data_IF_431715074508
#
_entry.id   IF_431715074508
#
_cell.length_a   1.000
_cell.length_b   1.000
_cell.length_c   1.000
_cell.angle_alpha   90.00
_cell.angle_beta   90.00
_cell.angle_gamma   90.00
#
_symmetry.space_group_name_H-M   'P 1'
#
loop_
_entity.id
_entity.type
_entity.pdbx_description
1 polymer ?
#
# COMPACT_ATOMS: atom_id res chain seq x y z
N UNK A 1 -24.21 -0.42 5.81
CA UNK A 1 -23.76 0.43 4.62
C UNK A 1 -23.10 -0.15 3.18
N UNK A 2 -24.20 -0.41 2.27
CA UNK A 2 -24.21 -1.25 0.96
C UNK A 2 -24.34 -0.17 -0.25
N UNK A 3 -23.88 -0.01 -0.82
CA UNK A 3 -24.29 0.68 -2.21
C UNK A 3 -24.05 -0.72 -3.00
N UNK A 4 -25.41 -1.17 -3.68
CA UNK A 4 -25.59 -2.32 -4.54
C UNK A 4 -24.73 -3.32 -4.11
N UNK A 5 -24.59 -3.86 -3.09
CA UNK A 5 -23.76 -5.35 -2.77
C UNK A 5 -22.19 -4.76 -2.42
N UNK A 6 -21.59 -3.42 -3.02
CA UNK A 6 -20.07 -3.07 -2.89
C UNK A 6 -20.21 -2.56 -1.41
N UNK A 7 -19.26 -3.14 -0.75
CA UNK A 7 -18.77 -2.16 0.44
C UNK A 7 -18.15 -0.81 0.50
N UNK A 8 -17.79 -0.57 -0.69
CA UNK A 8 -17.59 0.61 -0.60
C UNK A 8 -17.23 1.43 -2.02
N UNK A 9 -17.87 1.81 -2.61
CA UNK A 9 -17.71 2.81 -4.44
C UNK A 9 -16.84 3.83 -3.95
N UNK A 10 -15.53 3.04 -4.85
CA UNK A 10 -14.80 3.97 -5.51
C UNK A 10 -14.64 4.55 -6.60
N UNK A 11 -14.67 6.06 -6.57
CA UNK A 11 -14.76 6.88 -8.29
C UNK A 11 -13.43 7.07 -8.42
N UNK A 12 -12.79 6.17 -9.71
CA UNK A 12 -11.72 6.69 -10.59
C UNK A 12 -11.54 6.77 -11.56
N UNK A 13 -11.52 8.20 -12.24
CA UNK A 13 -12.05 8.61 -13.29
C UNK A 13 -11.23 8.12 -14.43
N UNK A 14 -9.76 7.87 -14.14
CA UNK A 14 -9.05 7.47 -15.23
C UNK A 14 -9.01 6.24 -16.07
N UNK A 15 -10.30 5.18 -15.00
CA UNK A 15 -10.44 3.80 -15.13
C UNK A 15 -11.40 3.45 -16.23
N UNK A 16 -11.40 2.47 -16.86
CA UNK A 16 -12.41 2.08 -17.90
C UNK A 16 -13.60 2.17 -17.68
N UNK A 17 -13.72 1.21 -16.66
CA UNK A 17 -15.45 1.42 -15.63
C UNK A 17 -14.47 2.81 -14.09
N UNK A 18 -15.05 3.78 -14.36
CA UNK A 18 -14.88 4.61 -13.54
C UNK A 18 -15.38 4.71 -12.26
N UNK A 19 -16.67 3.83 -12.20
CA UNK A 19 -17.20 3.72 -10.46
C UNK A 19 -17.02 2.05 -10.35
N UNK A 20 -16.12 1.65 -9.09
CA UNK A 20 -16.60 0.38 -8.76
C UNK A 20 -15.81 -0.06 -7.64
N UNK A 21 -15.17 -1.41 -7.01
CA UNK A 21 -14.69 -1.45 -5.93
C UNK A 21 -13.63 -1.25 -5.70
N UNK A 22 -12.83 -1.11 -5.15
CA UNK A 22 -11.12 -1.17 -5.02
C UNK A 22 -10.52 -2.00 -4.49
N UNK A 23 -9.79 -3.06 -5.08
CA UNK A 23 -8.91 -3.83 -4.68
C UNK A 23 -7.36 -3.81 -4.78
N UNK A 24 -6.97 -3.49 -3.38
CA UNK A 24 -5.29 -3.55 -3.42
C UNK A 24 -4.75 -4.94 -2.94
N UNK A 25 -3.63 -4.93 -3.67
CA UNK A 25 -2.81 -6.34 -4.08
C UNK A 25 -1.53 -6.76 -3.87
N UNK A 26 -0.87 -7.63 -3.89
CA UNK A 26 0.31 -8.05 -3.63
C UNK A 26 0.31 -9.35 -4.98
N UNK A 27 1.65 -9.69 -5.11
CA UNK A 27 1.89 -10.84 -6.38
C UNK A 27 3.34 -11.08 -6.20
N UNK A 28 3.63 -12.52 -6.45
CA UNK A 28 4.92 -12.46 -6.97
C UNK A 28 5.46 -11.75 -7.98
N UNK A 29 6.40 -11.26 -8.14
CA UNK A 29 7.30 -9.91 -9.14
C UNK A 29 7.94 -10.76 -10.34
N UNK A 30 7.84 -12.29 -10.34
CA UNK A 30 8.75 -13.26 -11.20
C UNK A 30 7.70 -13.72 -11.95
N UNK A 31 6.74 -14.82 -11.36
CA UNK A 31 5.41 -15.08 -11.82
C UNK A 31 4.20 -14.72 -11.97
N UNK A 32 4.01 -13.68 -11.43
CA UNK A 32 2.70 -12.42 -11.59
C UNK A 32 1.79 -13.18 -10.78
N UNK A 33 1.81 -14.35 -9.60
CA UNK A 33 0.61 -14.99 -8.81
C UNK A 33 0.44 -14.16 -8.05
N UNK A 34 -0.95 -14.00 -7.89
CA UNK A 34 -1.58 -13.18 -7.12
C UNK A 34 -1.64 -13.91 -5.85
N UNK A 35 -0.96 -13.06 -4.52
CA UNK A 35 -0.96 -13.72 -3.76
C UNK A 35 -1.21 -12.95 -2.32
N UNK A 36 -1.97 -11.99 -2.38
CA UNK A 36 -3.37 -11.62 -1.19
C UNK A 36 -3.92 -10.21 -2.35
N UNK A 37 -4.82 -9.90 -1.32
CA UNK A 37 -5.95 -9.12 -1.46
C UNK A 37 -6.57 -8.22 -0.60
N UNK A 38 -6.57 -6.86 -0.40
CA UNK A 38 -7.18 -6.17 0.41
C UNK A 38 -8.47 -5.05 0.21
N UNK A 39 -9.43 -5.32 0.41
CA UNK A 39 -10.49 -4.75 0.04
C UNK A 39 -10.71 -3.41 0.67
N UNK A 40 -11.08 -2.44 -0.25
CA UNK A 40 -10.91 -1.05 0.03
C UNK A 40 -12.77 -0.96 0.92
N UNK A 41 -12.75 -0.95 2.07
CA UNK A 41 -14.28 -0.83 3.07
C UNK A 41 -14.75 0.37 3.40
N UNK A 42 -13.91 1.44 2.58
CA UNK A 42 -14.16 2.64 3.33
C UNK A 42 -13.23 3.26 4.26
N UNK A 43 -13.16 4.78 4.67
CA UNK A 43 -12.42 5.24 5.23
C UNK A 43 -12.70 4.87 6.99
N UNK A 44 -13.55 4.73 7.45
CA UNK A 44 -13.90 4.00 8.76
C UNK A 44 -13.32 2.84 8.82
N UNK A 45 -13.67 1.89 8.27
CA UNK A 45 -12.94 0.35 8.14
C UNK A 45 -11.57 0.32 7.86
N UNK A 46 -11.26 1.35 7.08
CA UNK A 46 -9.80 1.14 6.86
C UNK A 46 -8.67 1.87 8.55
N UNK A 47 -9.38 2.49 8.81
CA UNK A 47 -8.47 3.29 9.73
C UNK A 47 -9.01 2.50 11.25
N UNK A 48 -9.66 1.30 11.04
CA UNK A 48 -9.38 0.11 12.39
C UNK A 48 -8.58 -0.95 11.96
N UNK A 49 -8.11 -1.04 10.51
CA UNK A 49 -7.17 -2.37 10.04
C UNK A 49 -5.65 -2.03 10.82
N UNK A 50 -4.86 -3.25 10.90
CA UNK A 50 -3.75 -3.36 11.83
C UNK A 50 -2.63 -2.29 10.77
N UNK A 51 -2.00 -1.61 11.59
CA UNK A 51 -0.80 -0.62 11.15
C UNK A 51 -1.57 0.72 11.29
N UNK A 52 -2.88 0.68 10.72
CA UNK A 52 -3.06 2.30 10.27
C UNK A 52 -3.18 3.12 11.03
N UNK A 53 -3.29 3.12 12.13
CA UNK A 53 -3.00 4.08 13.54
C UNK A 53 -1.75 4.50 13.48
N UNK A 54 -0.74 3.73 13.19
CA UNK A 54 0.52 3.96 13.48
C UNK A 54 1.20 4.50 12.51
N UNK A 55 1.07 4.21 11.24
CA UNK A 55 1.64 4.80 9.99
C UNK A 55 0.87 5.28 9.04
N UNK A 56 -0.17 4.79 8.66
CA UNK A 56 -0.78 5.51 7.84
C UNK A 56 -1.41 4.16 6.96
N UNK A 57 -2.51 4.34 5.67
CA UNK A 57 -2.80 3.86 5.19
C UNK A 57 -1.95 2.83 3.77
N UNK A 58 -1.26 3.70 3.49
CA UNK A 58 -0.34 3.31 2.64
C UNK A 58 1.11 2.57 3.04
N UNK A 59 1.37 2.67 4.49
CA UNK A 59 2.82 2.02 4.99
C UNK A 59 1.86 0.93 5.60
N UNK A 60 0.66 0.76 6.40
CA UNK A 60 -0.62 -0.15 7.02
C UNK A 60 -0.17 -1.57 5.87
N UNK A 61 -1.30 -1.19 4.25
CA UNK A 61 -1.14 -2.26 3.65
C UNK A 61 0.30 -2.88 3.33
N UNK A 62 1.40 -1.99 3.21
CA UNK A 62 2.32 -2.95 3.04
C UNK A 62 2.80 -3.93 4.12
N UNK A 63 2.56 -3.42 5.20
CA UNK A 63 3.58 -4.18 6.13
C UNK A 63 2.13 -5.44 6.62
N UNK A 64 1.23 -5.13 6.57
CA UNK A 64 -0.02 -6.52 6.85
C UNK A 64 0.04 -7.45 5.85
N UNK A 65 0.41 -7.23 4.11
CA UNK A 65 0.90 -7.93 3.19
C UNK A 65 2.06 -8.64 3.02
N UNK A 66 3.46 -7.70 3.83
CA UNK A 66 4.19 -8.04 3.87
C UNK A 66 4.67 -8.99 4.83
N UNK A 67 3.95 -9.27 6.05
CA UNK A 67 3.97 -10.00 7.58
C UNK A 67 4.20 -11.44 7.32
N UNK A 68 3.52 -11.76 6.38
CA UNK A 68 4.17 -13.86 6.23
C UNK A 68 5.01 -13.79 5.54
N UNK A 69 6.13 -12.70 4.83
CA UNK A 69 7.42 -12.89 4.52
C UNK A 69 8.07 -12.39 5.55
N UNK A 70 7.94 -12.52 6.50
CA UNK A 70 9.12 -11.56 7.48
C UNK A 70 10.29 -12.41 7.81
N UNK A 71 11.45 -11.57 7.61
CA UNK A 71 12.96 -12.26 7.74
C UNK A 71 13.20 -12.97 6.49
N UNK A 72 12.68 -12.88 5.86
CA UNK A 72 13.30 -13.40 4.36
C UNK A 72 13.92 -12.78 3.04
N UNK A 73 14.21 -11.79 3.53
CA UNK A 73 15.17 -10.53 3.16
C UNK A 73 14.33 -10.40 1.68
N UNK A 74 13.21 -10.51 1.63
CA UNK A 74 12.75 -10.25 -0.23
C UNK A 74 12.80 -8.59 -0.37
N UNK A 75 12.21 -8.53 -1.58
CA UNK A 75 12.07 -7.23 -2.42
C UNK A 75 10.79 -6.63 -2.11
N UNK A 76 10.12 -5.90 -1.56
CA UNK A 76 8.84 -5.25 -2.24
C UNK A 76 8.89 -4.27 -2.51
N UNK A 77 7.91 -4.49 -4.17
CA UNK A 77 8.35 -3.26 -5.22
C UNK A 77 6.69 -2.82 -5.19
N UNK A 78 6.72 -1.45 -4.98
CA UNK A 78 5.29 -0.42 -5.04
C UNK A 78 4.91 0.50 -5.85
N UNK A 79 3.81 0.98 -5.95
CA UNK A 79 3.58 2.34 -6.84
C UNK A 79 3.43 3.63 -5.85
N UNK A 80 3.32 4.86 -6.27
CA UNK A 80 3.73 5.44 -5.81
C UNK A 80 2.23 6.00 -4.51
N UNK A 81 1.27 5.13 -5.09
CA UNK A 81 0.16 5.28 -3.78
C UNK A 81 0.70 4.38 -2.47
N UNK A 82 1.63 3.95 -2.16
CA UNK A 82 2.15 2.69 -0.98
C UNK A 82 3.62 3.69 -0.61
N UNK A 83 4.49 4.12 -1.77
CA UNK A 83 5.81 4.78 -1.69
C UNK A 83 5.60 5.62 -0.58
N UNK A 84 6.47 5.55 0.72
CA UNK A 84 6.90 6.46 1.27
C UNK A 84 8.23 6.09 1.88
N UNK A 85 8.91 7.20 2.78
CA UNK A 85 10.10 7.19 3.46
C UNK A 85 9.77 5.91 4.60
N UNK A 86 8.82 6.21 5.13
CA UNK A 86 8.04 5.64 6.26
C UNK A 86 7.79 4.20 6.32
N UNK A 87 7.29 3.63 4.93
CA UNK A 87 6.84 2.56 4.43
C UNK A 87 8.00 1.26 4.26
N UNK A 88 9.67 2.18 4.13
CA UNK A 88 10.72 1.58 3.34
C UNK A 88 11.04 1.15 5.30
N UNK A 89 11.23 2.66 5.86
CA UNK A 89 11.44 1.86 7.22
C UNK A 89 10.94 1.10 8.67
N UNK A 90 9.30 1.27 7.97
CA UNK A 90 8.93 0.10 9.15
C UNK A 90 9.13 -1.35 8.67
N UNK A 91 8.86 -1.08 7.34
CA UNK A 91 9.14 -2.53 6.12
C UNK A 91 10.67 -2.89 6.74
N UNK A 92 11.34 -2.52 6.49
CA UNK A 92 12.61 -3.13 7.72
C UNK A 92 12.80 -3.31 8.56
N UNK A 93 12.18 -2.36 9.46
CA UNK A 93 12.44 -2.32 10.84
C UNK A 93 11.42 -3.73 11.46
N UNK A 94 10.20 -3.85 10.98
CA UNK A 94 8.98 -4.45 11.80
C UNK A 94 8.79 -6.08 10.58
N UNK A 95 9.63 -6.17 9.37
CA UNK A 95 9.62 -7.48 8.62
C UNK A 95 10.46 -7.35 8.69
N UNK A 96 12.03 -7.22 8.39
CA UNK A 96 13.46 -7.55 7.88
C UNK A 96 13.22 -7.54 6.30
N UNK A 97 12.56 -6.66 5.55
CA UNK A 97 12.37 -6.86 4.09
C UNK A 97 13.00 -5.43 3.44
N UNK A 98 13.25 -5.48 2.25
CA UNK A 98 13.68 -4.37 1.81
C UNK A 98 12.32 -3.62 0.79
N UNK A 99 12.36 -2.43 0.42
CA UNK A 99 11.56 -1.88 -0.36
C UNK A 99 12.10 -0.79 -1.56
N UNK A 100 11.36 -0.86 -2.46
CA UNK A 100 11.17 -0.22 -3.75
C UNK A 100 10.10 0.53 -4.29
N UNK A 101 10.09 2.04 -4.33
CA UNK A 101 9.11 2.49 -5.12
C UNK A 101 9.46 3.91 -4.92
N UNK A 102 8.35 4.48 -5.69
CA UNK A 102 8.45 5.85 -6.43
C UNK A 102 7.95 6.83 -5.66
N UNK A 103 8.26 8.28 -4.60
CA UNK A 103 7.94 9.26 -3.89
C UNK A 103 7.85 10.02 -4.74
N UNK A 104 6.03 9.97 -4.47
CA UNK A 104 4.86 11.63 -5.67
C UNK A 104 4.63 12.26 -4.41
N UNK A 105 4.16 12.17 -3.66
CA UNK A 105 3.43 12.91 -2.60
C UNK A 105 3.58 13.30 -0.89
N UNK A 106 4.16 11.70 -1.04
CA UNK A 106 4.27 11.11 0.70
C UNK A 106 5.79 11.95 1.02
N UNK A 107 6.37 13.08 0.76
CA UNK A 107 7.61 13.38 0.39
C UNK A 107 8.01 14.15 2.43
N UNK A 108 7.44 13.22 3.38
CA UNK A 108 8.00 13.33 4.78
C UNK A 108 9.20 13.01 4.69
N UNK A 109 10.41 13.09 5.18
CA UNK A 109 11.44 12.67 5.41
C UNK A 109 12.55 12.27 3.75
N UNK A 110 11.52 12.70 2.46
CA UNK A 110 12.21 12.37 1.28
C UNK A 110 13.01 13.53 1.19
N UNK A 111 14.68 13.73 0.81
CA UNK A 111 15.34 14.69 0.16
C UNK A 111 15.48 15.24 -1.03
N UNK A 112 13.82 16.15 -1.26
CA UNK A 112 13.40 16.43 -2.77
C UNK A 112 14.55 17.82 -2.55
N UNK A 113 14.51 18.28 -1.63
CA UNK A 113 15.20 19.33 -1.55
C UNK A 113 16.62 19.28 -2.47
N UNK A 114 17.35 18.63 -2.17
CA UNK A 114 18.56 17.88 -2.49
C UNK A 114 18.95 17.08 -3.78
N UNK A 115 18.01 17.03 -4.65
CA UNK A 115 17.60 16.13 -5.69
C UNK A 115 16.72 17.27 -6.95
N UNK A 116 16.66 18.36 -6.71
CA UNK A 116 16.25 19.68 -7.51
C UNK A 116 17.56 20.13 -7.77
N UNK A 117 18.84 20.06 -8.13
CA UNK A 117 19.72 20.40 -8.18
C UNK A 117 20.11 20.35 -9.75
#
# INVERSE_FOLDING_TARGET
YCHDGIPHKTKIPRKPEGVGAELKAIADGDSGVLLGLDLMEGAERQRQKPYHALFGEGSAIVLRFSEVYKGSGRTVVADSAFASVNTLVQLENLCGLYFMGMVKTASREYPKKYMTE
#
